data_IF_739825484539
#
_entry.id   IF_739825484539
#
_cell.length_a   1.000
_cell.length_b   1.000
_cell.length_c   1.000
_cell.angle_alpha   90.00
_cell.angle_beta   90.00
_cell.angle_gamma   90.00
#
_symmetry.space_group_name_H-M   'P 1'
#
loop_
_entity.id
_entity.type
_entity.pdbx_description
1 polymer ?
#
# COMPACT_ATOMS: atom_id res chain seq x y z
N UNK A 1 2.69 34.29 6.07
CA UNK A 1 3.35 33.48 5.32
C UNK A 1 3.07 32.11 5.57
N UNK A 2 2.52 31.23 4.65
CA UNK A 2 1.60 29.56 5.01
C UNK A 2 3.55 28.91 5.04
N UNK A 3 3.24 28.23 5.93
CA UNK A 3 4.86 27.12 6.38
C UNK A 3 3.89 25.70 5.76
N UNK A 4 4.74 25.14 4.96
CA UNK A 4 4.15 23.43 5.36
C UNK A 4 5.47 22.66 6.17
N UNK A 5 5.50 21.94 6.84
CA UNK A 5 6.08 21.04 7.40
C UNK A 5 6.40 19.31 6.32
N UNK A 6 7.40 18.70 6.13
CA UNK A 6 7.44 17.61 5.50
C UNK A 6 7.93 16.41 6.68
N UNK A 7 7.42 15.66 7.44
CA UNK A 7 7.74 15.18 8.25
C UNK A 7 8.58 14.08 7.85
N UNK A 8 9.09 13.80 6.39
CA UNK A 8 9.71 12.42 6.02
C UNK A 8 11.18 13.11 5.29
N UNK A 9 12.29 12.83 5.56
CA UNK A 9 13.58 13.51 5.04
C UNK A 9 13.65 13.31 3.79
N UNK A 10 13.80 14.24 3.12
CA UNK A 10 13.70 14.33 1.24
C UNK A 10 15.04 14.42 0.94
N UNK A 11 15.08 14.15 -0.34
CA UNK A 11 16.64 14.27 -1.15
C UNK A 11 16.15 15.57 -1.94
N UNK A 12 17.39 16.69 -2.26
CA UNK A 12 17.01 18.11 -2.55
C UNK A 12 15.95 18.15 -3.84
N UNK A 13 16.34 17.26 -5.20
CA UNK A 13 15.70 16.71 -6.26
C UNK A 13 13.84 16.86 -5.79
N UNK A 14 14.16 15.99 -5.07
CA UNK A 14 11.83 15.73 -4.48
C UNK A 14 11.95 17.21 -4.11
N UNK A 15 12.41 17.57 -3.42
CA UNK A 15 12.31 19.21 -2.31
C UNK A 15 11.96 20.20 -3.88
N UNK A 16 13.06 20.00 -4.40
CA UNK A 16 12.40 21.21 -5.73
C UNK A 16 11.36 20.61 -6.60
N UNK A 17 11.04 19.95 -7.08
CA UNK A 17 9.94 19.34 -7.30
C UNK A 17 8.66 19.48 -6.61
N UNK A 18 8.66 19.42 -5.54
CA UNK A 18 7.31 20.14 -4.45
C UNK A 18 7.36 21.73 -4.27
N UNK A 19 8.56 22.24 -4.76
CA UNK A 19 8.38 23.44 -4.20
C UNK A 19 8.13 24.36 -5.60
N UNK A 20 8.12 23.70 -7.08
CA UNK A 20 7.73 23.66 -7.88
C UNK A 20 6.15 23.68 -8.39
N UNK A 21 5.53 22.68 -7.72
CA UNK A 21 3.64 22.94 -7.11
C UNK A 21 3.52 23.64 -5.90
N UNK A 22 4.11 24.38 -5.15
CA UNK A 22 3.67 24.86 -4.14
C UNK A 22 3.09 26.27 -4.70
N UNK A 23 2.09 26.77 -4.09
CA UNK A 23 1.02 27.82 -3.90
C UNK A 23 2.11 29.12 -3.95
N UNK A 24 1.71 30.22 -4.68
CA UNK A 24 2.30 31.50 -4.03
C UNK A 24 3.00 31.95 -2.71
N UNK A 25 4.08 32.46 -2.64
CA UNK A 25 4.15 33.04 -0.76
C UNK A 25 4.19 31.93 -0.25
N UNK A 26 4.13 30.22 -0.58
CA UNK A 26 4.30 29.06 0.88
C UNK A 26 5.68 28.82 0.43
N UNK A 27 5.66 28.12 1.72
CA UNK A 27 7.29 27.75 1.88
C UNK A 27 7.11 26.71 2.53
N UNK A 28 8.21 25.39 2.03
CA UNK A 28 8.15 24.24 2.67
C UNK A 28 9.25 23.78 3.19
N UNK A 29 9.54 22.90 4.32
CA UNK A 29 10.99 22.70 5.52
C UNK A 29 10.63 21.29 5.44
N UNK A 30 11.60 20.41 5.31
CA UNK A 30 11.55 19.15 5.79
C UNK A 30 12.42 18.79 7.05
N UNK A 31 11.78 17.85 7.62
CA UNK A 31 12.72 16.75 8.82
C UNK A 31 14.02 16.59 8.36
N UNK A 32 14.81 16.84 9.02
CA UNK A 32 16.37 16.57 8.47
C UNK A 32 16.45 15.40 8.71
N UNK A 33 15.62 14.28 10.08
CA UNK A 33 15.72 12.66 9.97
C UNK A 33 13.65 12.56 10.35
N UNK A 34 13.81 11.05 10.63
CA UNK A 34 13.04 10.37 10.99
C UNK A 34 13.01 10.16 12.53
N UNK A 35 13.87 11.02 12.93
CA UNK A 35 13.43 11.44 14.85
C UNK A 35 12.60 11.97 15.25
N UNK A 36 11.79 11.85 16.08
CA UNK A 36 11.00 12.39 16.65
C UNK A 36 10.98 14.11 17.08
N UNK A 37 12.14 14.41 17.16
CA UNK A 37 13.35 15.45 17.76
C UNK A 37 13.32 16.23 16.50
N UNK A 38 13.83 15.85 15.15
CA UNK A 38 13.50 16.17 14.08
C UNK A 38 12.13 17.12 12.82
N UNK A 39 11.30 16.11 13.29
CA UNK A 39 9.97 16.58 12.94
C UNK A 39 9.24 17.41 14.10
N UNK A 40 9.08 17.34 14.69
CA UNK A 40 9.09 18.44 15.95
C UNK A 40 9.85 19.95 15.85
N UNK A 41 10.60 19.72 15.32
CA UNK A 41 11.68 20.99 14.60
C UNK A 41 11.07 21.22 13.66
N UNK A 42 10.89 20.67 12.63
CA UNK A 42 9.98 20.84 11.32
C UNK A 42 8.84 21.72 10.98
N UNK A 43 8.03 21.04 12.21
CA UNK A 43 6.90 21.77 12.72
C UNK A 43 6.27 23.11 13.40
N UNK A 44 7.89 23.90 14.02
CA UNK A 44 7.83 24.55 14.69
C UNK A 44 7.38 25.85 13.54
N UNK A 45 6.44 26.17 13.90
CA UNK A 45 5.64 27.63 13.26
C UNK A 45 4.95 27.03 11.39
N UNK A 46 4.39 25.99 11.56
CA UNK A 46 4.13 25.29 10.56
C UNK A 46 2.79 25.58 10.75
N UNK A 47 2.08 25.81 9.79
CA UNK A 47 0.57 26.15 9.41
C UNK A 47 -0.34 25.01 9.17
N UNK A 48 1.18 23.72 8.28
CA UNK A 48 -0.03 22.05 7.86
C UNK A 48 1.22 21.69 7.85
N UNK A 49 1.37 20.08 8.12
CA UNK A 49 2.08 18.98 8.35
C UNK A 49 1.84 18.07 6.23
N UNK A 50 2.58 17.29 6.22
CA UNK A 50 2.83 16.20 5.05
C UNK A 50 3.74 15.59 5.88
N UNK A 51 2.51 14.46 6.03
CA UNK A 51 3.48 12.87 6.75
C UNK A 51 3.29 11.93 5.12
N UNK A 52 4.39 11.07 5.04
CA UNK A 52 4.36 9.90 4.09
C UNK A 52 4.43 8.88 4.83
N UNK A 53 5.55 8.42 5.46
CA UNK A 53 5.60 6.77 6.27
C UNK A 53 5.68 7.67 7.73
N UNK A 54 6.24 8.79 8.09
CA UNK A 54 6.39 9.67 9.36
C UNK A 54 5.07 9.45 10.79
N UNK A 55 5.02 8.70 11.66
CA UNK A 55 3.90 8.75 12.43
C UNK A 55 3.67 9.68 13.01
N UNK A 56 2.36 10.27 13.04
CA UNK A 56 1.82 11.76 13.46
C UNK A 56 1.03 11.29 15.20
N UNK A 57 1.99 12.02 16.00
CA UNK A 57 1.51 11.96 16.75
C UNK A 57 0.49 13.26 17.33
N UNK A 58 -0.34 12.55 18.91
CA UNK A 58 -0.32 13.32 19.65
C UNK A 58 -0.22 14.60 20.20
N UNK A 59 1.31 15.16 20.32
CA UNK A 59 2.18 15.76 20.49
C UNK A 59 2.59 16.78 19.47
N UNK A 60 2.56 16.00 18.03
CA UNK A 60 2.65 16.95 17.03
C UNK A 60 1.56 17.34 16.76
N UNK A 61 -0.23 16.80 17.09
CA UNK A 61 -0.88 17.65 16.93
C UNK A 61 -1.11 19.12 17.86
N UNK A 62 -1.02 19.00 19.18
CA UNK A 62 -0.83 19.95 19.92
C UNK A 62 -0.13 21.15 19.66
N UNK A 63 0.80 21.09 18.45
CA UNK A 63 1.88 22.45 17.85
C UNK A 63 0.72 23.22 17.75
N UNK A 64 1.26 24.30 18.29
CA UNK A 64 0.67 25.97 18.12
C UNK A 64 0.64 26.22 16.66
N UNK A 65 -0.55 26.85 16.11
CA UNK A 65 -0.97 27.18 14.80
C UNK A 65 -1.05 25.85 14.05
N UNK A 66 -0.63 24.64 13.90
CA UNK A 66 -1.22 23.81 13.12
C UNK A 66 -2.62 23.77 12.57
N UNK A 67 -3.15 24.12 11.24
CA UNK A 67 -4.25 23.85 10.83
C UNK A 67 -5.06 22.66 10.46
N UNK A 68 -3.76 21.82 9.67
CA UNK A 68 -4.27 20.36 9.10
C UNK A 68 -2.93 19.89 8.44
N UNK A 69 -3.11 18.34 9.03
CA UNK A 69 -2.38 17.37 8.22
C UNK A 69 -2.49 16.66 6.88
N UNK A 70 -1.98 16.59 5.78
CA UNK A 70 -1.87 15.61 4.55
C UNK A 70 -1.12 14.78 5.22
N UNK A 71 -1.59 13.44 4.19
CA UNK A 71 -0.87 12.41 4.52
C UNK A 71 -0.98 12.10 2.70
N UNK A 72 0.74 11.98 2.74
CA UNK A 72 1.05 12.07 1.22
C UNK A 72 0.54 10.23 0.66
N UNK A 73 -0.38 10.16 -0.21
CA UNK A 73 -0.53 8.05 0.15
C UNK A 73 -2.04 8.38 0.60
N UNK A 74 -2.67 6.69 0.77
CA UNK A 74 -4.25 6.51 1.26
C UNK A 74 -4.09 5.76 2.69
N UNK A 75 -2.64 5.35 3.14
CA UNK A 75 -2.75 4.94 4.80
C UNK A 75 -2.23 6.00 5.48
N UNK A 76 -3.49 5.64 6.52
CA UNK A 76 -3.15 6.83 7.62
C UNK A 76 -3.36 5.77 9.22
N UNK A 77 -3.04 4.67 9.14
CA UNK A 77 -2.41 3.71 10.63
C UNK A 77 -1.69 4.22 11.07
N UNK A 78 -0.79 5.51 11.23
CA UNK A 78 0.26 6.01 11.69
C UNK A 78 -0.59 7.67 12.24
N UNK A 79 -1.43 7.58 12.01
CA UNK A 79 -1.72 8.75 12.00
C UNK A 79 -3.03 9.06 13.37
N UNK A 80 -2.64 9.68 14.63
CA UNK A 80 -3.60 9.76 15.59
C UNK A 80 -4.97 10.82 15.02
N UNK A 81 -6.02 9.91 14.72
CA UNK A 81 -6.71 11.11 14.37
C UNK A 81 -8.13 11.87 16.05
N UNK A 82 -7.84 10.70 16.84
CA UNK A 82 -8.53 11.09 17.81
C UNK A 82 -7.53 12.52 18.58
N UNK A 83 -6.67 12.37 18.28
CA UNK A 83 -5.79 13.78 18.81
C UNK A 83 -6.04 14.49 17.58
N UNK A 84 -6.27 14.45 16.55
CA UNK A 84 -6.30 15.47 15.40
C UNK A 84 -7.54 16.33 15.79
N UNK A 85 -8.69 15.54 16.48
CA UNK A 85 -10.17 16.12 16.50
C UNK A 85 -9.99 17.10 17.65
N UNK A 86 -9.52 16.47 18.80
CA UNK A 86 -9.47 17.02 19.94
C UNK A 86 -8.71 18.52 20.32
N UNK A 87 -7.68 18.56 19.03
CA UNK A 87 -6.69 20.06 18.46
C UNK A 87 -7.44 20.31 17.31
N UNK A 88 -8.15 20.25 17.28
CA UNK A 88 -9.20 21.09 16.07
C UNK A 88 -8.23 20.84 14.57
N UNK A 89 -7.29 19.94 14.48
CA UNK A 89 -6.48 19.67 13.32
C UNK A 89 -6.89 18.77 12.14
N UNK A 90 -7.20 19.31 11.12
CA UNK A 90 -8.12 18.76 9.55
C UNK A 90 -6.87 17.45 9.50
N UNK A 91 -7.45 16.37 9.06
CA UNK A 91 -6.64 14.99 8.52
C UNK A 91 -7.02 15.12 7.36
N UNK A 92 -6.37 14.58 6.24
CA UNK A 92 -6.67 14.75 5.07
C UNK A 92 -5.74 13.59 4.25
N UNK A 93 -6.17 13.08 3.28
CA UNK A 93 -5.50 12.29 1.92
C UNK A 93 -5.93 12.12 0.62
N UNK A 94 -4.86 11.64 0.16
CA UNK A 94 -5.32 11.51 -1.43
C UNK A 94 -5.91 10.31 -1.93
N UNK A 95 -7.38 9.70 -1.26
CA UNK A 95 -8.03 8.72 -1.89
C UNK A 95 -8.49 8.26 -2.93
N UNK A 96 -8.04 7.25 -3.26
CA UNK A 96 -7.82 6.83 -4.81
C UNK A 96 -6.73 7.04 -5.72
N UNK A 97 -5.76 7.99 -5.32
CA UNK A 97 -4.78 8.71 -6.63
C UNK A 97 -3.77 7.43 -6.54
N UNK A 98 -3.31 6.87 -6.13
CA UNK A 98 -2.59 5.51 -6.05
C UNK A 98 -3.12 4.54 -6.58
N UNK A 99 -4.47 3.94 -6.96
CA UNK A 99 -5.18 2.87 -7.26
C UNK A 99 -4.78 1.94 -8.37
N UNK A 100 -4.55 2.66 -9.68
CA UNK A 100 -4.04 2.23 -10.86
C UNK A 100 -2.82 1.68 -10.69
N UNK A 101 -1.92 2.79 -9.90
CA UNK A 101 -0.61 2.34 -9.69
C UNK A 101 0.26 0.95 -8.71
N UNK A 102 -0.62 1.03 -7.67
CA UNK A 102 -0.75 0.21 -6.93
C UNK A 102 -1.62 -1.63 -7.45
N UNK A 103 -2.19 -1.56 -7.88
CA UNK A 103 -3.05 -2.30 -8.71
C UNK A 103 -2.03 -2.64 -10.27
N UNK A 104 -1.33 -2.05 -10.95
CA UNK A 104 -0.09 -2.50 -11.52
C UNK A 104 1.06 -3.36 -10.89
N UNK A 105 1.80 -2.24 -10.21
CA UNK A 105 2.37 -3.48 -8.81
C UNK A 105 1.90 -4.27 -8.71
N UNK A 106 0.75 -4.75 -7.89
CA UNK A 106 0.23 -5.95 -7.54
C UNK A 106 0.43 -7.04 -9.10
N UNK A 107 -0.57 -6.76 -9.81
CA UNK A 107 -0.51 -7.82 -11.45
C UNK A 107 0.99 -7.97 -11.80
N UNK A 108 2.05 -6.78 -11.47
CA UNK A 108 3.32 -7.20 -11.82
C UNK A 108 4.19 -8.10 -10.54
N UNK A 109 3.53 -7.88 -10.37
CA UNK A 109 4.15 -8.83 -8.40
C UNK A 109 3.47 -10.94 -8.68
N UNK A 110 2.23 -10.46 -9.34
CA UNK A 110 1.09 -11.56 -9.26
C UNK A 110 2.16 -12.59 -10.74
N UNK A 111 2.51 -12.13 -11.53
CA UNK A 111 2.74 -12.25 -12.81
C UNK A 111 4.36 -12.92 -12.49
N UNK A 112 4.92 -11.89 -12.39
CA UNK A 112 6.76 -12.12 -11.48
C UNK A 112 6.56 -13.51 -10.37
N UNK A 113 5.63 -13.51 -9.70
CA UNK A 113 5.78 -15.00 -8.82
C UNK A 113 5.19 -16.45 -9.99
N UNK A 114 4.31 -16.25 -10.52
CA UNK A 114 3.33 -17.30 -11.25
C UNK A 114 4.01 -17.78 -12.19
N UNK A 115 5.40 -16.24 -12.99
CA UNK A 115 6.21 -17.12 -13.93
C UNK A 115 7.35 -17.39 -13.58
N UNK A 116 7.68 -17.23 -12.28
CA UNK A 116 9.53 -17.43 -12.04
C UNK A 116 10.51 -16.26 -12.82
N UNK A 117 10.03 -15.29 -13.07
CA UNK A 117 10.54 -14.25 -13.41
C UNK A 117 12.00 -13.38 -12.96
N UNK A 118 11.72 -13.56 -11.41
CA UNK A 118 12.90 -12.78 -10.88
C UNK A 118 14.04 -14.28 -10.86
N UNK A 119 13.05 -15.32 -10.29
CA UNK A 119 14.10 -16.46 -10.33
C UNK A 119 14.96 -16.84 -11.25
N UNK A 120 13.69 -16.73 -12.67
CA UNK A 120 14.96 -16.98 -13.83
C UNK A 120 15.95 -15.39 -13.98
N UNK A 121 15.52 -14.57 -13.53
CA UNK A 121 16.61 -13.16 -13.97
C UNK A 121 17.83 -13.30 -13.10
N UNK A 122 17.67 -13.84 -11.76
CA UNK A 122 18.94 -14.09 -10.82
C UNK A 122 19.52 -15.40 -11.48
N UNK A 123 19.15 -16.29 -11.67
CA UNK A 123 19.82 -17.13 -12.26
C UNK A 123 20.80 -16.85 -13.54
N UNK A 124 20.04 -16.58 -14.11
CA UNK A 124 21.42 -15.79 -15.68
C UNK A 124 22.39 -15.08 -14.73
N UNK A 125 21.77 -14.47 -14.19
CA UNK A 125 22.88 -12.60 -13.87
C UNK A 125 24.07 -14.34 -12.75
N UNK A 126 23.70 -15.22 -12.22
CA UNK A 126 24.49 -16.12 -11.46
C UNK A 126 25.44 -17.03 -12.85
N UNK A 127 25.18 -16.79 -14.03
CA UNK A 127 25.72 -18.16 -15.18
C UNK A 127 24.66 -19.11 -14.93
N UNK A 128 23.56 -19.42 -14.33
CA UNK A 128 22.82 -20.69 -14.38
C UNK A 128 21.93 -20.47 -15.97
N UNK A 129 21.19 -21.81 -16.06
CA UNK A 129 20.17 -22.02 -16.55
C UNK A 129 19.47 -22.72 -16.36
N UNK A 130 18.05 -21.84 -15.30
CA UNK A 130 17.31 -23.09 -14.85
C UNK A 130 15.87 -23.50 -15.55
N UNK A 131 15.80 -23.18 -16.78
CA UNK A 131 14.73 -23.34 -17.24
C UNK A 131 14.11 -24.77 -17.22
N UNK A 132 14.75 -25.62 -17.13
CA UNK A 132 14.64 -27.09 -16.56
C UNK A 132 13.57 -27.35 -15.00
N UNK A 133 14.99 -26.75 -14.38
CA UNK A 133 14.10 -26.40 -12.61
C UNK A 133 12.82 -25.45 -12.40
N UNK A 134 12.77 -24.53 -13.38
CA UNK A 134 11.62 -23.56 -13.05
C UNK A 134 10.38 -24.05 -14.29
N UNK A 135 10.25 -24.57 -14.90
CA UNK A 135 9.24 -24.90 -15.23
C UNK A 135 7.86 -25.86 -14.85
N UNK A 136 8.15 -27.02 -14.35
CA UNK A 136 7.16 -27.20 -13.74
C UNK A 136 6.39 -26.40 -12.54
N UNK A 137 6.89 -25.54 -12.12
CA UNK A 137 6.65 -24.31 -11.58
C UNK A 137 6.11 -23.15 -11.79
N UNK A 138 6.30 -22.89 -13.15
CA UNK A 138 5.99 -21.90 -13.97
C UNK A 138 4.26 -21.62 -14.03
N UNK A 139 3.10 -21.16 -13.79
CA UNK A 139 2.16 -21.15 -13.96
C UNK A 139 1.06 -19.94 -14.31
N UNK A 140 0.58 -20.13 -15.75
CA UNK A 140 -0.39 -19.22 -16.21
C UNK A 140 -1.30 -18.29 -15.27
N UNK A 141 -1.10 -17.21 -15.26
CA UNK A 141 -2.83 -16.57 -14.55
C UNK A 141 -4.02 -16.74 -15.40
N UNK A 142 -4.13 -16.65 -16.89
CA UNK A 142 -5.12 -16.64 -17.79
C UNK A 142 -6.04 -18.30 -17.21
N UNK A 143 -7.49 -17.84 -16.97
CA UNK A 143 -8.19 -18.59 -16.85
C UNK A 143 -8.52 -18.84 -15.22
N UNK A 144 -7.51 -18.68 -14.50
CA UNK A 144 -7.13 -18.18 -12.39
C UNK A 144 -8.29 -17.97 -12.02
N UNK A 145 -8.47 -18.29 -10.61
CA UNK A 145 -9.30 -17.78 -9.58
C UNK A 145 -8.42 -16.96 -9.46
N UNK A 146 -8.76 -15.48 -8.90
CA UNK A 146 -8.06 -14.81 -8.54
C UNK A 146 -9.07 -14.47 -6.74
N UNK A 147 -8.25 -14.26 -6.01
CA UNK A 147 -8.82 -14.06 -5.01
C UNK A 147 -8.58 -12.32 -4.35
N UNK A 148 -9.44 -11.39 -4.26
CA UNK A 148 -9.11 -9.91 -3.84
C UNK A 148 -9.55 -10.04 -2.36
N UNK A 149 -8.55 -9.80 -1.29
CA UNK A 149 -9.04 -9.42 -0.08
C UNK A 149 -9.08 -7.74 0.35
N UNK A 150 -10.09 -7.12 0.46
CA UNK A 150 -10.64 -5.42 0.20
C UNK A 150 -10.63 -5.65 -1.26
N UNK A 151 -12.22 -4.99 -1.53
CA UNK A 151 -12.70 -4.09 -2.81
C UNK A 151 -12.56 -2.86 -2.60
N UNK A 152 -11.80 -2.13 -2.20
CA UNK A 152 -11.58 -0.99 -2.59
C UNK A 152 -11.43 0.13 -3.77
N UNK A 153 -10.78 1.15 -3.92
CA UNK A 153 -10.12 1.56 -4.99
C UNK A 153 -9.29 0.56 -5.51
N UNK A 154 -8.20 0.39 -4.77
CA UNK A 154 -6.97 -0.56 -5.58
C UNK A 154 -7.99 -2.02 -6.25
N UNK A 155 -8.58 -2.41 -4.81
CA UNK A 155 -9.00 -4.06 -5.57
C UNK A 155 -10.10 -3.74 -6.59
N UNK A 156 -10.98 -2.40 -7.26
CA UNK A 156 -11.02 -2.62 -8.13
C UNK A 156 -10.50 -2.06 -9.02
N UNK A 157 -9.26 -1.27 -9.23
CA UNK A 157 -8.57 -1.26 -10.45
C UNK A 157 -8.07 -2.55 -10.53
N UNK A 158 -7.55 -2.97 -9.54
CA UNK A 158 -6.85 -4.79 -10.07
C UNK A 158 -7.41 -5.44 -10.46
N UNK A 159 -9.45 -5.70 -10.61
CA UNK A 159 -9.95 -6.48 -10.94
C UNK A 159 -10.45 -5.97 -12.79
N UNK A 160 -10.34 -4.89 -12.41
CA UNK A 160 -10.44 -4.43 -14.11
C UNK A 160 -9.38 -5.00 -14.80
N UNK A 161 -8.17 -4.91 -14.37
CA UNK A 161 -7.07 -5.29 -15.40
C UNK A 161 -6.94 -6.60 -15.82
N UNK A 162 -7.53 -7.36 -14.03
CA UNK A 162 -7.65 -9.01 -14.54
C UNK A 162 -8.55 -9.62 -15.69
N UNK A 163 -9.75 -8.59 -15.39
CA UNK A 163 -10.63 -9.17 -16.36
C UNK A 163 -10.23 -9.45 -18.08
N UNK A 164 -8.82 -9.59 -18.27
CA UNK A 164 -8.27 -9.84 -19.41
C UNK A 164 -7.89 -10.81 -19.37
N UNK A 165 -7.51 -11.79 -18.47
CA UNK A 165 -6.72 -13.20 -18.16
C UNK A 165 -7.97 -13.59 -18.31
N UNK A 166 -9.56 -13.67 -18.13
CA UNK A 166 -10.35 -14.46 -18.32
C UNK A 166 -10.91 -15.45 -17.85
N UNK A 167 -10.33 -14.91 -15.91
CA UNK A 167 -9.95 -16.13 -15.13
C UNK A 167 -11.31 -15.84 -13.90
N UNK A 168 -11.55 -16.28 -12.49
CA UNK A 168 -12.94 -15.57 -12.31
C UNK A 168 -11.89 -14.70 -10.91
N UNK A 169 -13.36 -14.06 -10.99
CA UNK A 169 -12.25 -12.75 -9.53
C UNK A 169 -13.70 -13.00 -8.61
N UNK A 170 -12.98 -13.32 -6.85
CA UNK A 170 -13.48 -13.22 -5.96
C UNK A 170 -13.22 -12.05 -4.95
N UNK A 171 -14.15 -11.55 -4.34
CA UNK A 171 -14.00 -10.16 -3.24
C UNK A 171 -13.92 -10.57 -2.09
N UNK A 172 -13.33 -10.05 -0.98
CA UNK A 172 -14.17 -9.59 0.51
C UNK A 172 -14.17 -8.66 1.12
N UNK A 173 -15.30 -8.50 1.39
CA UNK A 173 -15.19 -6.96 1.98
C UNK A 173 -16.27 -7.12 3.13
N UNK A 174 -16.35 -5.85 4.06
CA UNK A 174 -17.42 -5.71 5.18
C UNK A 174 -18.55 -5.82 4.57
N UNK A 175 -18.94 -4.98 3.38
CA UNK A 175 -20.38 -5.07 3.06
C UNK A 175 -20.04 -5.43 1.57
N UNK A 176 -20.47 -6.36 0.76
CA UNK A 176 -20.91 -6.57 -0.11
C UNK A 176 -21.09 -5.79 -1.49
N UNK A 177 -20.33 -5.79 -2.51
CA UNK A 177 -20.86 -4.78 -3.77
C UNK A 177 -22.34 -4.46 -3.95
N UNK A 178 -22.90 -3.76 -4.88
CA UNK A 178 -24.12 -3.91 -5.23
C UNK A 178 -24.14 -4.83 -6.75
N UNK A 179 -25.21 -5.91 -7.22
CA UNK A 179 -24.99 -6.30 -7.90
C UNK A 179 -24.78 -5.70 -9.10
N UNK A 180 -24.95 -4.93 -9.39
CA UNK A 180 -24.55 -3.70 -10.80
C UNK A 180 -23.26 -3.60 -10.62
N UNK A 181 -22.74 -3.50 -9.57
CA UNK A 181 -21.22 -2.80 -9.68
C UNK A 181 -20.67 -4.25 -9.88
N UNK A 182 -20.66 -5.77 -8.98
CA UNK A 182 -20.42 -7.01 -9.24
C UNK A 182 -20.45 -7.22 -11.17
N UNK A 183 -21.34 -7.08 -11.28
CA UNK A 183 -21.42 -7.44 -12.65
C UNK A 183 -20.49 -6.43 -13.41
N UNK A 184 -20.52 -5.44 -13.59
CA UNK A 184 -19.40 -4.12 -14.05
C UNK A 184 -18.56 -4.48 -14.09
N UNK A 185 -17.67 -4.93 -12.86
CA UNK A 185 -16.13 -5.58 -12.67
C UNK A 185 -15.91 -6.89 -13.09
N UNK A 186 -17.52 -7.46 -12.77
CA UNK A 186 -16.88 -8.97 -13.62
C UNK A 186 -16.35 -10.43 -12.07
N UNK A 187 -16.69 -9.36 -10.79
CA UNK A 187 -15.96 -10.20 -10.07
C UNK A 187 -17.37 -10.60 -8.60
N UNK A 188 -17.26 -11.26 -8.17
CA UNK A 188 -18.10 -12.07 -7.26
C UNK A 188 -17.83 -11.67 -5.70
N UNK A 189 -18.79 -11.64 -4.73
CA UNK A 189 -18.61 -11.83 -3.27
C UNK A 189 -18.03 -12.88 -2.63
N UNK A 190 -17.14 -13.39 -1.81
CA UNK A 190 -17.05 -14.15 -1.11
C UNK A 190 -16.72 -14.08 0.82
N UNK A 191 -17.16 -15.04 1.00
CA UNK A 191 -16.74 -14.88 2.57
C UNK A 191 -14.89 -15.66 2.22
N UNK A 192 -14.26 -14.87 3.32
CA UNK A 192 -12.42 -14.78 3.77
C UNK A 192 -12.43 -16.40 3.31
N UNK A 193 -12.87 -17.35 4.02
CA UNK A 193 -12.25 -18.69 3.99
C UNK A 193 -12.83 -19.49 2.79
N UNK A 194 -13.77 -19.32 1.88
CA UNK A 194 -14.28 -19.13 0.83
C UNK A 194 -13.50 -19.36 -0.53
N UNK A 195 -13.05 -18.05 -0.36
CA UNK A 195 -12.61 -16.88 -0.98
C UNK A 195 -10.44 -18.05 -1.12
N UNK A 196 -10.48 -17.80 0.24
CA UNK A 196 -9.30 -18.70 0.37
C UNK A 196 -8.85 -19.79 -0.16
N UNK A 197 -10.08 -21.07 0.06
CA UNK A 197 -9.74 -22.33 -0.79
C UNK A 197 -9.96 -22.17 -1.50
N UNK A 198 -10.79 -20.80 -2.51
CA UNK A 198 -11.76 -21.28 -4.04
C UNK A 198 -10.06 -20.98 -4.69
N UNK A 199 -8.99 -19.69 -4.70
CA UNK A 199 -8.39 -18.86 -5.23
C UNK A 199 -7.15 -19.92 -5.66
N UNK A 200 -6.60 -19.46 -6.54
CA UNK A 200 -5.22 -19.90 -7.59
C UNK A 200 -3.84 -19.00 -6.58
N UNK A 201 -4.48 -17.26 -6.74
CA UNK A 201 -3.87 -16.34 -6.48
C UNK A 201 -4.89 -15.33 -5.30
N UNK A 202 -3.85 -15.45 -4.40
CA UNK A 202 -4.54 -14.47 -3.24
C UNK A 202 -3.92 -12.93 -3.05
N UNK A 203 -4.52 -11.73 -3.31
CA UNK A 203 -4.47 -10.70 -3.32
C UNK A 203 -4.73 -10.04 -1.96
N UNK A 204 -4.01 -8.90 -0.98
CA UNK A 204 -4.40 -8.23 0.16
C UNK A 204 -4.16 -6.64 -0.18
N UNK A 205 -5.75 -6.38 -0.47
CA UNK A 205 -6.09 -4.72 -0.78
C UNK A 205 -6.95 -4.11 0.51
N UNK A 206 -6.49 -4.63 1.66
CA UNK A 206 -7.50 -3.78 2.65
C UNK A 206 -6.48 -2.86 3.67
N UNK A 207 -7.17 -2.27 4.24
CA UNK A 207 -6.56 -1.37 5.23
C UNK A 207 -6.33 -2.01 6.50
N UNK A 208 -5.34 -1.56 7.03
CA UNK A 208 -4.75 -1.73 8.53
C UNK A 208 -5.33 -1.25 9.56
N UNK A 209 -6.19 -2.14 10.51
CA UNK A 209 -7.04 -1.96 11.52
C UNK A 209 -7.12 -2.99 12.60
N UNK A 210 -7.90 -3.21 13.51
CA UNK A 210 -7.91 -4.18 14.86
C UNK A 210 -8.51 -5.62 14.12
N UNK A 211 -9.45 -5.43 13.34
CA UNK A 211 -10.08 -5.90 12.58
C UNK A 211 -9.56 -6.46 11.25
N UNK A 212 -8.20 -6.44 11.05
CA UNK A 212 -7.15 -6.89 9.77
C UNK A 212 -6.01 -7.18 9.86
N UNK A 213 -5.47 -6.92 11.20
CA UNK A 213 -4.42 -6.99 11.96
C UNK A 213 -3.62 -8.54 12.22
N UNK A 214 -3.01 -9.13 11.44
CA UNK A 214 -2.40 -10.63 11.98
C UNK A 214 -3.80 -11.28 10.89
N UNK A 215 -4.10 -10.64 9.69
CA UNK A 215 -5.66 -11.27 9.17
C UNK A 215 -5.31 -12.39 8.98
N UNK A 216 -4.40 -12.73 7.64
CA UNK A 216 -3.92 -14.08 7.31
C UNK A 216 -2.99 -14.80 8.46
N UNK A 217 -3.27 -15.45 8.81
CA UNK A 217 -2.57 -16.08 9.41
C UNK A 217 -1.82 -17.47 9.53
N UNK A 218 -1.59 -18.12 10.06
CA UNK A 218 -1.19 -19.93 9.73
C UNK A 218 -2.11 -20.63 9.58
N UNK A 219 -3.61 -20.39 10.11
CA UNK A 219 -4.88 -21.25 9.99
C UNK A 219 -5.27 -20.89 8.55
N UNK A 220 -5.87 -19.48 8.20
CA UNK A 220 -5.80 -18.97 7.04
C UNK A 220 -5.12 -19.40 5.84
N UNK A 221 -3.76 -19.32 6.24
CA UNK A 221 -2.81 -19.91 4.67
C UNK A 221 -3.31 -21.49 4.59
N UNK A 222 -3.38 -22.14 5.96
CA UNK A 222 -3.90 -23.45 5.56
C UNK A 222 -5.09 -23.81 4.71
N UNK A 223 -6.34 -22.77 4.29
CA UNK A 223 -7.32 -23.03 3.90
C UNK A 223 -7.00 -22.51 2.21
N UNK A 224 -6.02 -21.85 1.85
CA UNK A 224 -5.42 -21.90 0.86
C UNK A 224 -4.86 -22.94 -0.22
N UNK A 225 -4.93 -23.01 -1.35
CA UNK A 225 -4.75 -24.44 -2.62
C UNK A 225 -2.82 -24.41 -2.19
N UNK A 226 -2.41 -25.73 -2.15
CA UNK A 226 -1.21 -26.14 -2.13
C UNK A 226 -0.72 -25.37 -3.27
N UNK A 227 -0.75 -25.07 -3.76
CA UNK A 227 -0.23 -24.06 -5.31
C UNK A 227 -0.49 -22.35 -5.56
N UNK A 228 -1.00 -22.34 -4.35
CA UNK A 228 -1.50 -20.81 -4.67
C UNK A 228 -0.47 -19.92 -4.25
N UNK A 229 -0.76 -18.75 -5.10
CA UNK A 229 0.56 -17.29 -4.14
C UNK A 229 -0.60 -16.27 -3.70
N UNK A 230 0.41 -15.96 -2.23
CA UNK A 230 0.00 -14.61 -1.35
C UNK A 230 0.46 -13.15 -2.22
N UNK A 231 -0.27 -12.50 -2.74
CA UNK A 231 0.60 -11.10 -2.40
C UNK A 231 -0.10 -10.24 -1.78
N UNK A 232 0.82 -9.15 -1.15
CA UNK A 232 0.36 -8.45 -0.11
C UNK A 232 1.18 -6.87 -0.93
N UNK A 233 0.48 -5.83 -1.04
CA UNK A 233 0.73 -4.21 -1.39
C UNK A 233 -0.25 -3.69 -0.45
N UNK A 234 -0.92 -4.07 0.09
CA UNK A 234 -1.37 -3.48 1.30
C UNK A 234 -0.68 -2.83 2.71
N UNK A 235 -0.12 -3.70 3.73
CA UNK A 235 0.35 -3.02 4.74
C UNK A 235 0.92 -4.28 5.23
N UNK A 236 2.06 -4.74 5.82
CA UNK A 236 2.92 -5.64 6.34
C UNK A 236 1.89 -6.55 7.77
N UNK A 237 1.63 -5.72 8.46
CA UNK A 237 0.49 -5.96 9.44
C UNK A 237 -0.71 -6.78 9.37
N UNK A 238 -0.93 -6.96 7.76
CA UNK A 238 -2.64 -7.63 7.73
C UNK A 238 -2.02 -9.15 7.58
N UNK A 239 -0.72 -9.61 6.95
CA UNK A 239 -0.31 -11.05 7.09
C UNK A 239 0.75 -11.40 8.38
N UNK A 240 0.81 -12.38 9.12
CA UNK A 240 1.89 -13.09 9.82
C UNK A 240 3.07 -13.77 8.97
N UNK A 241 4.02 -12.25 8.72
CA UNK A 241 5.56 -12.70 7.86
C UNK A 241 5.85 -14.49 8.41
N UNK A 242 5.83 -14.86 9.66
CA UNK A 242 6.35 -15.86 9.87
C UNK A 242 5.91 -16.63 9.43
N UNK A 243 4.47 -16.96 9.76
CA UNK A 243 3.13 -18.57 9.17
C UNK A 243 3.75 -18.15 7.56
N UNK A 244 3.97 -17.42 6.90
CA UNK A 244 3.88 -16.98 5.53
C UNK A 244 5.19 -17.55 5.29
N UNK A 245 6.32 -17.81 5.65
CA UNK A 245 7.69 -18.09 5.60
C UNK A 245 7.33 -19.35 5.92
N UNK A 246 6.66 -20.31 7.50
CA UNK A 246 6.55 -21.54 7.29
C UNK A 246 6.05 -22.39 6.09
N UNK A 247 4.87 -21.84 6.21
CA UNK A 247 4.54 -22.35 4.56
C UNK A 247 4.49 -22.79 3.44
N UNK A 248 5.36 -21.41 3.13
CA UNK A 248 6.51 -21.72 2.14
C UNK A 248 7.66 -22.64 1.90
N UNK A 249 8.21 -22.56 3.24
CA UNK A 249 9.33 -23.82 3.24
C UNK A 249 8.67 -25.42 3.12
N UNK A 250 7.49 -25.38 4.10
CA UNK A 250 7.17 -26.56 3.99
C UNK A 250 6.27 -26.68 2.58
N UNK A 251 6.19 -26.01 1.67
CA UNK A 251 5.74 -26.18 0.32
C UNK A 251 4.25 -25.94 0.13
N UNK A 252 3.53 -25.68 1.40
CA UNK A 252 2.02 -25.56 1.28
C UNK A 252 1.60 -23.90 0.34
N UNK A 253 2.09 -23.52 -0.06
CA UNK A 253 2.25 -22.66 -0.90
C UNK A 253 3.30 -22.64 -1.85
N UNK A 254 3.15 -22.36 -3.13
CA UNK A 254 3.85 -21.80 -4.27
C UNK A 254 5.32 -20.73 -3.66
N UNK A 255 4.84 -19.79 -3.49
CA UNK A 255 5.28 -18.67 -3.34
C UNK A 255 4.19 -17.11 -2.74
N UNK A 256 5.08 -15.96 -2.72
CA UNK A 256 4.84 -15.02 -2.40
C UNK A 256 5.19 -13.76 -3.07
N UNK A 257 4.65 -12.73 -3.42
CA UNK A 257 4.83 -11.50 -3.68
C UNK A 257 4.64 -10.41 -2.44
N UNK A 258 5.61 -9.41 -1.85
CA UNK A 258 5.53 -8.59 -0.57
C UNK A 258 6.07 -7.48 -0.80
N UNK A 259 5.13 -6.82 -1.02
CA UNK A 259 6.06 -5.00 -1.30
C UNK A 259 6.23 -4.59 0.34
N UNK A 260 5.01 -4.68 1.48
CA UNK A 260 4.95 -4.04 2.77
C UNK A 260 5.53 -5.19 3.61
N UNK A 261 6.05 -4.70 4.78
CA UNK A 261 6.49 -5.35 6.63
C UNK A 261 5.76 -4.82 7.10
N UNK A 262 6.01 -5.33 8.53
CA UNK A 262 5.35 -5.73 9.84
C UNK A 262 6.55 -4.34 10.47
N UNK A 263 7.41 -4.09 10.02
CA UNK A 263 8.86 -3.49 10.04
C UNK A 263 9.16 -3.07 8.81
N UNK A 264 9.67 -1.51 8.84
CA UNK A 264 9.94 -0.64 7.59
C UNK A 264 10.80 0.16 8.15
N UNK A 265 12.26 -0.20 7.51
CA UNK A 265 12.84 -0.82 6.75
C UNK A 265 12.87 -2.04 7.48
N UNK A 266 13.12 -3.26 6.50
CA UNK A 266 13.08 -4.47 6.58
C UNK A 266 13.96 -4.80 7.55
N UNK A 267 13.65 -5.33 8.55
CA UNK A 267 15.46 -6.15 9.50
C UNK A 267 16.08 -7.40 8.92
N UNK A 268 17.39 -7.71 9.20
CA UNK A 268 17.97 -8.59 8.44
C UNK A 268 17.83 -10.14 9.20
N UNK A 269 16.92 -9.84 10.05
CA UNK A 269 16.14 -11.80 11.04
C UNK A 269 14.68 -11.47 10.33
N UNK A 270 14.08 -10.57 9.22
CA UNK A 270 12.70 -11.25 8.81
C UNK A 270 12.66 -12.62 8.29
N UNK A 271 11.83 -13.25 8.38
CA UNK A 271 11.56 -14.62 7.92
C UNK A 271 11.67 -14.76 6.58
N UNK A 272 11.11 -13.67 5.69
CA UNK A 272 10.74 -14.20 4.43
C UNK A 272 12.30 -14.21 3.47
N UNK A 273 13.29 -13.40 4.07
CA UNK A 273 14.86 -13.28 3.57
C UNK A 273 15.22 -14.60 2.91
N UNK A 274 16.09 -14.83 1.98
CA UNK A 274 16.77 -16.14 1.40
C UNK A 274 15.58 -17.05 0.89
N UNK A 275 14.09 -16.83 1.26
CA UNK A 275 13.10 -17.32 0.43
C UNK A 275 12.98 -17.40 -1.06
N UNK A 276 13.95 -17.68 -2.14
CA UNK A 276 13.99 -17.96 -4.02
C UNK A 276 12.48 -17.98 -4.17
N UNK A 277 11.09 -18.26 -3.51
CA UNK A 277 10.09 -18.14 -3.83
C UNK A 277 9.05 -16.80 -3.68
N UNK A 278 9.70 -16.25 -2.92
CA UNK A 278 9.07 -14.81 -2.39
C UNK A 278 10.28 -13.53 -2.74
N UNK A 279 9.06 -12.51 -3.64
CA UNK A 279 9.62 -11.52 -4.34
C UNK A 279 9.11 -10.46 -3.55
N UNK A 280 10.31 -9.91 -2.66
CA UNK A 280 10.57 -8.54 -2.05
C UNK A 280 10.56 -7.31 -2.60
N UNK A 281 9.92 -6.17 -2.50
CA UNK A 281 9.87 -4.60 -2.89
C UNK A 281 9.70 -3.95 -2.00
N UNK A 282 10.91 -2.72 -1.68
CA UNK A 282 10.87 -1.72 -0.78
C UNK A 282 9.58 -0.31 -0.45
N UNK A 283 8.44 -1.42 -0.84
CA UNK A 283 7.10 -0.57 -0.40
C UNK A 283 7.17 0.63 -1.58
N UNK A 284 7.13 0.48 -2.88
CA UNK A 284 7.44 0.85 -3.90
C UNK A 284 6.28 0.87 -4.94
N UNK A 285 5.06 0.17 -3.83
CA UNK A 285 3.37 0.06 -5.20
C UNK A 285 3.13 1.11 -5.29
N UNK A 286 3.15 1.72 -4.63
CA UNK A 286 2.32 3.59 -4.90
C UNK A 286 3.69 4.61 -5.45
N UNK A 287 4.69 4.38 -5.94
CA UNK A 287 5.56 4.62 -6.72
C UNK A 287 5.47 4.88 -8.14
N UNK A 288 5.29 6.32 -8.36
CA UNK A 288 5.13 6.54 -9.73
C UNK A 288 5.66 7.88 -10.44
N UNK A 289 6.41 8.07 -11.05
CA UNK A 289 6.99 9.57 -11.90
C UNK A 289 6.12 10.20 -12.12
N UNK A 290 5.06 9.77 -13.34
CA UNK A 290 4.38 10.48 -13.88
C UNK A 290 2.98 10.82 -12.39
N UNK A 291 2.84 9.68 -11.60
CA UNK A 291 1.38 10.13 -10.41
C UNK A 291 1.93 11.11 -9.48
N UNK A 292 3.39 11.51 -9.11
CA UNK A 292 4.08 12.43 -8.27
C UNK A 292 3.43 14.17 -8.84
N UNK A 293 3.28 14.53 -9.42
CA UNK A 293 2.72 16.28 -9.76
C UNK A 293 1.65 15.91 -9.53
N UNK A 294 0.62 15.24 -9.95
CA UNK A 294 -0.77 14.87 -9.92
C UNK A 294 -1.18 14.56 -7.83
N UNK A 295 -0.45 14.15 -7.51
CA UNK A 295 -0.98 13.66 -6.00
C UNK A 295 -0.49 14.74 -5.08
N UNK A 296 0.91 15.48 -5.42
CA UNK A 296 1.50 17.05 -5.26
C UNK A 296 0.41 18.45 -5.19
N UNK A 297 0.01 18.35 -6.37
CA UNK A 297 -1.33 18.90 -6.95
C UNK A 297 -2.45 19.07 -5.86
N UNK A 298 -3.31 17.95 -5.99
CA UNK A 298 -4.49 17.26 -4.89
C UNK A 298 -3.55 17.80 -3.47
N UNK A 299 -2.79 17.61 -2.71
CA UNK A 299 -2.57 17.96 -1.78
C UNK A 299 -2.53 19.23 -1.62
N UNK A 300 -1.98 20.48 -2.74
CA UNK A 300 -1.97 21.60 -2.50
C UNK A 300 -3.52 22.09 -2.66
N UNK A 301 -4.27 21.35 -3.76
CA UNK A 301 -5.35 22.06 -3.55
C UNK A 301 -6.11 22.07 -1.95
N UNK A 302 -6.00 20.39 -1.66
CA UNK A 302 -6.57 20.12 -0.59
C UNK A 302 -6.58 21.60 0.90
N UNK A 303 -4.61 21.57 0.69
CA UNK A 303 -4.49 22.59 2.30
C UNK A 303 -4.61 24.04 1.49
N UNK A 304 -4.68 24.38 0.54
CA UNK A 304 -5.20 25.37 -0.13
C UNK A 304 -6.61 26.29 0.56
N UNK A 305 -7.49 25.39 0.28
CA UNK A 305 -8.95 25.27 0.24
C UNK A 305 -8.48 25.23 2.39
N UNK A 306 -8.44 24.78 3.12
CA UNK A 306 -8.28 24.57 4.21
C UNK A 306 -7.44 26.35 4.51
N UNK A 307 -6.59 27.09 3.92
CA UNK A 307 -6.02 27.93 4.25
C UNK A 307 -7.11 29.28 3.83
N UNK A 308 -7.50 28.81 3.10
CA UNK A 308 -9.20 29.79 2.45
C UNK A 308 -10.13 29.60 3.19
N UNK A 309 -10.08 28.84 4.29
CA UNK A 309 -11.67 29.20 5.06
C UNK A 309 -12.44 28.13 4.13
N UNK A 310 -12.57 27.15 2.70
CA UNK A 310 -13.25 26.22 1.86
C UNK A 310 -12.77 24.59 2.23
N UNK A 311 -14.40 24.21 1.71
CA UNK A 311 -13.99 22.76 2.19
C UNK A 311 -12.70 21.89 1.71
N UNK A 312 -12.27 21.32 1.89
CA UNK A 312 -11.26 20.50 0.85
C UNK A 312 -12.11 19.51 0.22
N UNK A 313 -11.94 18.32 -0.70
CA UNK A 313 -12.51 17.15 -1.10
C UNK A 313 -13.12 16.22 -0.58
N UNK A 314 -14.33 15.93 -0.07
CA UNK A 314 -15.00 15.31 0.90
C UNK A 314 -14.29 14.11 1.27
N UNK A 315 -14.15 13.45 0.13
CA UNK A 315 -13.77 11.99 -0.12
C UNK A 315 -11.98 12.10 0.20
N UNK A 316 -11.59 13.07 0.68
CA UNK A 316 -10.24 13.15 1.14
C UNK A 316 -9.85 13.47 2.68
N UNK A 317 -10.75 13.86 3.33
CA UNK A 317 -11.21 14.11 4.45
C UNK A 317 -11.21 12.78 5.50
N UNK A 318 -10.41 12.67 6.87
CA UNK A 318 -10.47 11.82 7.61
C UNK A 318 -11.00 12.51 8.94
N UNK A 319 -11.00 13.87 9.21
CA UNK A 319 -11.44 14.87 10.22
C UNK A 319 -11.32 16.04 10.04
#
# INVERSE_FOLDING_TARGET
>A
MTRIALLDPSDPARLDRMWSLLPEGWQLTAAASRSPADQMEALQGATFAISGDAPVTAAMMAVPGLRAVHKWGVGYDAIDLEAAGAHGVRVMRTTGSNAVVVAETTLGLILAVNRNLVRGHVGILRGDWPKGALGPTSMQLSGRTVGIVGMGHIGMALAGMLRGFGGKILYTKRQPLPPEEEARIGASYADLPDLLAASDVVTLNCELNDTTRNLIDAERLALMKPDAILVNAARGGVMVEADLADAIRAGRLRGAGVDVFSVEPITPDNPLLGLDQVILTPHLAAISADGFAPTVQRMMDNLQAVAEGRAPRDIDILV
#
